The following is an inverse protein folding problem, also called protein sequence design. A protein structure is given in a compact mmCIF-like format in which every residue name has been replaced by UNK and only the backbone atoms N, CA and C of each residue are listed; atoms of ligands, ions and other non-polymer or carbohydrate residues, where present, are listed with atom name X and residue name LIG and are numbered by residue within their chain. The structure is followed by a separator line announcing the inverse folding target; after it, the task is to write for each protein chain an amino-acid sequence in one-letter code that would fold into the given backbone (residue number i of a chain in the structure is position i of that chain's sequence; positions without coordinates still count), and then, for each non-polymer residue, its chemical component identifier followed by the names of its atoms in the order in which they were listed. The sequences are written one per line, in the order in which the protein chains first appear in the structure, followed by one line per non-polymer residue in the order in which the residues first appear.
data_IF_840521364152
#
_entry.id   IF_840521364152
#
_cell.length_a   1.000
_cell.length_b   1.000
_cell.length_c   1.000
_cell.angle_alpha   90.00
_cell.angle_beta   90.00
_cell.angle_gamma   90.00
#
_symmetry.space_group_name_H-M   'P 1'
#
loop_
_entity.id
_entity.type
_entity.pdbx_description
1 polymer ?
#
# COMPACT_ATOMS: atom_id res chain seq x y z
N UNK A 1 10.41 -3.14 7.55
CA UNK A 1 8.87 -3.40 7.12
C UNK A 1 8.04 -2.91 7.71
N UNK A 2 7.92 -2.14 8.90
CA UNK A 2 6.91 -1.49 9.94
C UNK A 2 6.99 0.08 8.67
N UNK A 3 8.79 0.44 8.91
CA UNK A 3 8.62 2.15 8.78
C UNK A 3 7.47 2.55 6.74
N UNK A 4 7.83 1.08 6.44
CA UNK A 4 7.04 1.05 5.00
C UNK A 4 5.86 1.23 5.02
N UNK A 5 4.90 0.38 5.93
CA UNK A 5 3.51 0.37 6.41
C UNK A 5 3.06 1.90 6.92
N UNK A 6 4.04 2.24 7.98
CA UNK A 6 3.79 3.45 8.54
C UNK A 6 3.78 4.71 7.48
N UNK A 7 4.31 4.28 6.68
CA UNK A 7 4.48 5.82 5.68
C UNK A 7 3.13 5.70 4.91
N UNK A 8 2.93 4.20 4.31
CA UNK A 8 1.50 4.23 3.78
C UNK A 8 0.38 4.35 4.24
N UNK A 9 0.68 4.06 5.48
CA UNK A 9 -0.26 4.60 6.47
C UNK A 9 -0.70 5.81 6.61
N UNK A 10 0.08 6.62 6.42
CA UNK A 10 0.06 8.31 6.97
C UNK A 10 -0.31 8.79 5.29
N UNK A 11 0.26 8.28 4.21
CA UNK A 11 0.35 8.68 3.16
C UNK A 11 -1.54 8.51 3.00
N UNK A 12 -2.26 7.07 3.32
CA UNK A 12 -3.80 6.67 3.02
C UNK A 12 -4.21 7.70 3.73
N UNK A 13 -4.00 8.01 4.79
CA UNK A 13 -4.68 9.11 6.35
C UNK A 13 -5.03 10.52 5.44
N UNK A 14 -3.93 10.49 4.95
CA UNK A 14 -3.82 12.22 3.85
C UNK A 14 -4.82 12.02 3.01
N UNK A 15 -4.95 10.88 2.28
CA UNK A 15 -5.68 10.96 0.72
C UNK A 15 -6.91 10.55 1.34
N UNK A 16 -7.60 10.46 2.49
CA UNK A 16 -8.75 10.25 3.09
C UNK A 16 -9.27 11.16 3.16
N UNK A 17 -8.90 12.09 3.44
CA UNK A 17 -9.08 13.58 3.98
C UNK A 17 -9.37 14.68 2.85
N UNK A 18 -8.14 14.11 1.50
CA UNK A 18 -8.95 14.69 0.53
C UNK A 18 -9.74 14.12 -0.61
N UNK A 19 -10.19 12.77 -0.51
CA UNK A 19 -10.87 11.77 -0.69
C UNK A 19 -12.25 12.58 -1.09
N UNK A 20 -12.87 13.53 0.32
CA UNK A 20 -14.28 14.10 0.45
C UNK A 20 -14.73 14.87 -1.16
N UNK A 21 -13.45 14.90 -1.64
CA UNK A 21 -13.90 16.15 -2.87
C UNK A 21 -13.56 14.91 -4.27
N UNK A 22 -13.32 13.73 -4.33
CA UNK A 22 -13.06 12.99 -5.56
C UNK A 22 -13.49 12.76 -6.70
N UNK A 23 -13.07 12.49 -7.60
CA UNK A 23 -13.80 12.45 -9.17
C UNK A 23 -13.89 10.91 -8.85
N UNK A 24 -14.73 9.76 -9.67
CA UNK A 24 -15.17 8.47 -9.63
C UNK A 24 -13.53 7.77 -10.23
N UNK A 25 -13.02 8.23 -10.88
CA UNK A 25 -11.76 7.75 -11.98
C UNK A 25 -10.64 7.51 -10.69
N UNK A 26 -10.53 8.58 -9.75
CA UNK A 26 -10.10 8.36 -8.38
C UNK A 26 -9.99 7.22 -7.22
N UNK A 27 -11.31 7.43 -6.99
CA UNK A 27 -12.21 6.24 -6.36
C UNK A 27 -11.90 4.87 -6.93
N UNK A 28 -12.02 4.52 -8.63
CA UNK A 28 -11.55 3.39 -8.61
C UNK A 28 -9.91 2.83 -8.65
N UNK A 29 -9.21 3.98 -8.48
CA UNK A 29 -7.67 3.40 -8.69
C UNK A 29 -7.45 3.72 -6.93
N UNK A 30 -8.20 4.20 -6.48
CA UNK A 30 -8.02 3.92 -5.12
C UNK A 30 -8.15 3.10 -4.03
N UNK A 31 -9.53 2.31 -4.54
CA UNK A 31 -9.77 0.68 -4.20
C UNK A 31 -8.90 0.23 -4.24
N UNK A 32 -8.19 0.01 -5.77
CA UNK A 32 -7.25 -0.82 -6.63
C UNK A 32 -5.79 -0.75 -5.42
N UNK A 33 -5.51 0.60 -4.99
CA UNK A 33 -4.40 0.52 -4.03
C UNK A 33 -4.61 0.36 -2.50
N UNK A 34 -6.13 0.04 -2.04
CA UNK A 34 -6.46 -0.58 -1.17
C UNK A 34 -6.64 -1.64 -0.51
N UNK A 35 -6.58 -2.65 -2.07
CA UNK A 35 -7.11 -3.99 -1.77
C UNK A 35 -5.13 -4.77 -2.13
N UNK A 36 -4.65 -3.67 -2.69
CA UNK A 36 -2.20 -3.94 -2.60
C UNK A 36 -2.25 -3.70 -0.87
N UNK A 37 -3.11 -2.86 -0.47
CA UNK A 37 -2.01 -2.55 0.87
C UNK A 37 -2.71 -3.88 1.98
N UNK A 38 -3.39 -4.16 1.58
CA UNK A 38 -4.44 -5.14 3.02
C UNK A 38 -3.42 -6.30 2.26
N UNK A 39 -3.00 -6.67 0.73
CA UNK A 39 -2.02 -8.05 0.70
C UNK A 39 -1.30 -7.71 1.00
N UNK A 40 -0.31 -6.32 0.85
CA UNK A 40 0.70 -6.19 1.85
C UNK A 40 0.91 -6.19 2.86
N UNK A 41 0.02 -6.25 3.99
CA UNK A 41 0.17 -6.70 5.52
C UNK A 41 -0.47 -7.87 5.44
N UNK A 42 -0.97 -8.82 4.78
CA UNK A 42 -1.04 -9.80 4.68
C UNK A 42 0.50 -10.65 4.75
N UNK A 43 0.90 -10.36 4.06
CA UNK A 43 2.38 -10.97 3.47
C UNK A 43 3.39 -11.19 4.98
N UNK A 44 3.00 -9.41 4.80
CA UNK A 44 4.19 -8.88 6.08
C UNK A 44 3.97 -9.37 7.53
N UNK A 45 2.57 -9.47 7.85
CA UNK A 45 2.28 -10.80 8.98
C UNK A 45 2.85 -12.22 8.61
N UNK A 46 2.68 -12.83 7.53
CA UNK A 46 3.28 -14.01 7.29
C UNK A 46 4.74 -14.39 7.07
N UNK A 47 5.77 -13.25 6.98
CA UNK A 47 7.12 -13.27 6.87
C UNK A 47 7.57 -13.50 7.99
N UNK A 48 7.05 -13.17 9.08
CA UNK A 48 7.07 -13.53 10.82
C UNK A 48 7.02 -14.56 11.29
N UNK A 49 6.34 -15.80 10.08
CA UNK A 49 5.84 -16.61 10.82
C UNK A 49 6.37 -17.96 10.22
N UNK A 50 7.41 -17.79 8.92
CA UNK A 50 8.07 -18.57 7.48
C UNK A 50 9.33 -18.77 7.78
N UNK A 51 10.38 -19.83 7.92
CA UNK A 51 11.65 -19.88 7.37
C UNK A 51 12.37 -18.63 6.90
N UNK A 52 13.62 -18.59 7.01
CA UNK A 52 14.59 -17.49 6.95
C UNK A 52 14.18 -17.22 5.50
N UNK A 53 15.41 -18.35 4.40
CA UNK A 53 15.12 -18.03 3.12
C UNK A 53 13.22 -17.89 2.14
N UNK A 54 12.52 -18.58 2.98
CA UNK A 54 11.14 -18.34 2.39
C UNK A 54 10.51 -16.77 2.67
N UNK A 55 11.02 -16.42 4.09
CA UNK A 55 10.88 -15.14 4.11
C UNK A 55 11.68 -13.87 3.19
N UNK A 56 12.87 -14.25 2.79
CA UNK A 56 13.66 -13.12 1.62
C UNK A 56 12.81 -13.31 0.57
N UNK A 57 12.29 -13.87 0.10
CA UNK A 57 11.21 -14.10 -1.43
C UNK A 57 9.97 -12.88 -0.75
N UNK A 58 9.24 -13.48 0.17
CA UNK A 58 7.97 -12.71 0.78
C UNK A 58 8.24 -11.40 0.74
N UNK A 59 9.33 -10.86 1.76
CA UNK A 59 10.12 -9.34 2.40
C UNK A 59 10.60 -8.79 0.29
N UNK A 60 10.81 -9.54 -0.45
CA UNK A 60 10.69 -8.67 -1.91
C UNK A 60 9.70 -8.40 -2.90
N UNK A 61 8.69 -9.44 -2.68
CA UNK A 61 7.39 -8.97 -2.86
C UNK A 61 6.64 -8.48 -2.35
N UNK A 62 6.87 -8.15 -1.03
CA UNK A 62 6.41 -6.97 -0.41
C UNK A 62 6.47 -5.58 -0.38
N UNK A 63 8.00 -5.62 -0.91
CA UNK A 63 8.77 -4.48 -1.22
C UNK A 63 8.03 -4.08 -2.67
N UNK A 64 8.23 -4.67 -3.15
CA UNK A 64 7.53 -4.36 -4.85
C UNK A 64 5.91 -4.01 -5.07
N UNK A 65 5.44 -4.76 -3.87
CA UNK A 65 3.99 -4.05 -3.77
C UNK A 65 3.96 -2.86 -2.79
N UNK A 66 4.96 -2.51 -1.88
CA UNK A 66 4.78 -1.23 -1.17
C UNK A 66 5.22 -0.33 -2.48
N UNK A 67 5.86 -0.52 -3.69
CA UNK A 67 6.55 0.62 -4.51
C UNK A 67 5.17 0.96 -5.17
N UNK A 68 4.70 0.06 -5.52
CA UNK A 68 3.44 0.27 -6.07
C UNK A 68 1.82 1.09 -5.79
N UNK A 69 1.81 0.47 -4.31
CA UNK A 69 0.82 2.00 -3.95
C UNK A 69 1.39 3.13 -3.75
N UNK A 70 2.41 3.13 -3.36
CA UNK A 70 3.44 4.62 -3.20
C UNK A 70 3.05 5.23 -4.33
N UNK A 71 3.45 4.30 -5.66
CA UNK A 71 2.90 5.11 -6.89
C UNK A 71 1.73 5.45 -7.14
N UNK A 72 1.15 4.70 -7.16
CA UNK A 72 -0.84 4.42 -6.77
C UNK A 72 -1.31 6.22 -5.88
N UNK A 73 -0.54 5.97 -4.70
CA UNK A 73 -0.98 7.11 -3.79
C UNK A 73 -0.42 8.46 -4.87
N UNK A 74 0.77 8.59 -5.45
CA UNK A 74 1.07 9.55 -5.62
C UNK A 74 0.47 10.29 -6.90
N UNK A 75 0.42 9.05 -7.54
CA UNK A 75 -0.74 9.45 -8.74
C UNK A 75 -2.34 10.04 -8.29
N UNK A 76 -3.03 9.10 -7.22
CA UNK A 76 -4.08 9.81 -6.23
C UNK A 76 -4.10 11.10 -6.17
N UNK A 77 -3.05 11.61 -5.26
CA UNK A 77 -2.92 12.57 -4.55
C UNK A 77 -2.54 14.00 -5.76
N UNK A 78 -2.66 13.81 -7.19
CA UNK A 78 -2.52 14.32 -8.09
C UNK A 78 -4.07 14.66 -8.91
N UNK A 79 -4.51 14.02 -8.63
CA UNK A 79 -5.87 14.15 -8.95
C UNK A 79 -6.96 14.90 -8.19
N UNK A 80 -6.58 15.36 -6.87
CA UNK A 80 -7.26 16.35 -6.03
C UNK A 80 -6.68 17.54 -6.24
#
# INVERSE_FOLDING_TARGET
MQKILDNLAQQRDELIVQAHLAKLEAMDEWESMEGKLTQLRTKAGQASTVAEDAAKDIKAAAKQLAEEINRGYDKIRKLF
#
